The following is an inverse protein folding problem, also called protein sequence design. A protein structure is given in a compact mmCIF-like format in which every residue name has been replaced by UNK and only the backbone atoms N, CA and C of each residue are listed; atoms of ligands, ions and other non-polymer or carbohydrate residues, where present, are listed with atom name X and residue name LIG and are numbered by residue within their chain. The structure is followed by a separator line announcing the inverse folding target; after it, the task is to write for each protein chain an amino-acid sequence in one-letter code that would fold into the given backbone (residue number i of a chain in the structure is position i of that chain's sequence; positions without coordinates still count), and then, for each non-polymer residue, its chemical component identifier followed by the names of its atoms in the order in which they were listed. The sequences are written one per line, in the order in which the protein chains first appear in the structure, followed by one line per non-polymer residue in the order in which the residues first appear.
data_IF_767591077217
#
_entry.id   IF_767591077217
#
_cell.length_a   1.000
_cell.length_b   1.000
_cell.length_c   1.000
_cell.angle_alpha   90.00
_cell.angle_beta   90.00
_cell.angle_gamma   90.00
#
_symmetry.space_group_name_H-M   'P 1'
#
loop_
_entity.id
_entity.type
_entity.pdbx_description
1 polymer ?
#
# COMPACT_ATOMS: atom_id res chain seq x y z
N UNK A 1 3.51 14.28 2.19
CA UNK A 1 3.01 13.40 3.07
C UNK A 1 2.52 14.12 4.41
N UNK A 2 1.45 14.47 4.83
CA UNK A 2 1.39 14.54 6.14
C UNK A 2 0.12 13.70 6.67
N UNK A 3 1.06 13.52 8.15
CA UNK A 3 0.10 12.45 9.05
C UNK A 3 -0.79 12.98 9.73
N UNK A 4 -2.15 12.03 9.94
CA UNK A 4 -3.10 12.36 10.96
C UNK A 4 -2.93 10.88 11.73
N UNK A 5 -3.37 10.96 12.32
CA UNK A 5 -3.97 9.54 13.49
C UNK A 5 -4.88 8.91 14.44
N UNK A 6 -5.81 7.84 13.95
CA UNK A 6 -7.12 7.03 14.37
C UNK A 6 -6.57 6.79 15.44
N UNK A 7 -7.34 7.03 17.11
CA UNK A 7 -6.94 6.45 17.80
C UNK A 7 -8.14 5.70 18.91
N UNK A 8 -8.04 4.96 18.89
CA UNK A 8 -9.11 3.87 19.75
C UNK A 8 -8.58 3.55 20.72
N UNK A 9 -9.40 3.41 22.01
CA UNK A 9 -9.02 2.16 22.94
C UNK A 9 -9.72 0.83 23.31
N UNK A 10 -8.84 -0.43 23.55
CA UNK A 10 -9.01 -1.60 23.43
C UNK A 10 -9.33 -1.87 24.63
N UNK A 11 -10.32 -2.12 25.52
CA UNK A 11 -10.80 -2.80 26.53
C UNK A 11 -10.10 -3.77 27.19
N UNK A 12 -9.52 -4.16 27.90
CA UNK A 12 -8.67 -5.95 28.46
C UNK A 12 -7.81 -5.70 27.20
N UNK A 13 -7.11 -5.35 26.57
CA UNK A 13 -6.20 -5.70 25.58
C UNK A 13 -5.37 -6.74 25.99
N UNK A 14 -5.33 -8.06 25.18
CA UNK A 14 -4.57 -9.06 24.97
C UNK A 14 -4.17 -9.52 23.86
N UNK A 15 -2.85 -10.67 23.23
CA UNK A 15 -2.34 -10.67 22.41
C UNK A 15 -3.38 -11.16 21.29
N UNK A 16 -4.58 -12.37 22.46
CA UNK A 16 -5.83 -12.38 21.21
C UNK A 16 -6.44 -11.59 20.56
N UNK A 17 -6.70 -10.20 21.26
CA UNK A 17 -7.16 -9.51 20.29
C UNK A 17 -6.47 -8.81 19.11
N UNK A 18 -5.06 -8.35 18.96
CA UNK A 18 -4.87 -8.71 17.73
C UNK A 18 -4.60 -9.58 17.00
N UNK A 19 -4.47 -10.90 17.22
CA UNK A 19 -4.70 -12.07 16.56
C UNK A 19 -5.77 -12.13 16.03
N UNK A 20 -7.06 -11.79 16.56
CA UNK A 20 -8.66 -11.12 16.18
C UNK A 20 -8.51 -10.13 14.48
N UNK A 21 -7.81 -9.06 15.07
CA UNK A 21 -7.85 -8.29 13.82
C UNK A 21 -6.92 -8.82 12.34
N UNK A 22 -5.93 -9.43 12.90
CA UNK A 22 -5.19 -10.50 11.58
C UNK A 22 -5.87 -11.14 10.70
N UNK A 23 -7.10 -11.77 11.65
CA UNK A 23 -8.02 -12.97 10.85
C UNK A 23 -8.43 -11.81 10.86
N UNK A 24 -8.91 -11.06 10.68
CA UNK A 24 -10.24 -9.88 9.74
C UNK A 24 -9.49 -9.90 8.54
N UNK A 25 -8.08 -9.00 8.91
CA UNK A 25 -7.66 -8.76 7.53
C UNK A 25 -7.00 -9.49 6.75
N UNK A 26 -7.05 -10.78 7.14
CA UNK A 26 -7.19 -12.30 6.04
C UNK A 26 -7.91 -12.43 5.43
N UNK A 27 -9.22 -12.39 5.89
CA UNK A 27 -10.26 -13.16 5.74
C UNK A 27 -10.98 -11.70 4.19
N UNK A 28 -10.37 -10.84 5.03
CA UNK A 28 -11.38 -9.33 4.15
C UNK A 28 -10.52 -8.40 3.19
N UNK A 29 -9.48 -8.21 3.65
CA UNK A 29 -8.42 -7.83 2.94
C UNK A 29 -7.90 -8.41 1.41
N UNK A 30 -7.53 -7.72 -0.11
CA UNK A 30 -7.15 -8.48 -0.85
C UNK A 30 -5.93 -7.20 -1.27
N UNK A 31 -5.21 -7.76 -2.11
CA UNK A 31 -4.08 -6.84 -2.80
C UNK A 31 -3.27 -6.48 -1.67
N UNK A 32 -3.27 -6.62 -0.84
CA UNK A 32 -1.78 -6.46 0.15
C UNK A 32 -0.24 -7.23 -0.16
N UNK A 33 0.27 -6.43 -0.07
CA UNK A 33 1.68 -6.92 -0.56
C UNK A 33 2.14 -7.93 0.60
N UNK A 34 1.81 -7.25 1.70
CA UNK A 34 2.08 -7.91 3.30
C UNK A 34 1.08 -8.00 3.99
N UNK A 35 0.49 -8.95 5.14
CA UNK A 35 -0.59 -8.83 5.65
C UNK A 35 0.22 -9.65 7.06
N UNK A 36 0.34 -8.53 8.05
CA UNK A 36 1.15 -8.91 9.21
C UNK A 36 0.75 -8.55 11.22
N UNK A 37 0.97 -9.88 11.42
CA UNK A 37 1.22 -8.98 13.05
C UNK A 37 2.44 -9.46 13.83
N UNK A 38 2.84 -8.18 14.60
CA UNK A 38 4.10 -7.98 15.21
C UNK A 38 4.36 -8.04 16.31
N UNK A 39 4.68 -9.04 17.30
CA UNK A 39 4.46 -8.46 18.88
C UNK A 39 5.90 -8.67 19.43
N UNK A 40 6.12 -7.22 19.70
CA UNK A 40 7.36 -6.64 20.03
C UNK A 40 7.63 -6.53 21.80
N UNK A 41 6.89 -7.50 22.41
CA UNK A 41 6.98 -7.98 23.98
C UNK A 41 5.81 -6.46 24.42
N UNK A 42 6.37 -5.25 24.29
CA UNK A 42 5.39 -3.93 24.47
C UNK A 42 4.58 -3.49 23.52
N UNK A 43 4.92 -3.47 22.72
CA UNK A 43 3.76 -3.31 21.33
C UNK A 43 3.37 -4.31 20.47
N UNK A 44 2.38 -4.10 19.59
CA UNK A 44 1.59 -4.83 18.74
C UNK A 44 1.82 -4.25 17.75
N UNK A 45 1.64 -4.46 16.16
CA UNK A 45 1.28 -4.05 15.26
C UNK A 45 1.05 -4.87 14.22
N UNK A 46 -0.48 -4.25 13.88
CA UNK A 46 -1.27 -5.72 12.96
C UNK A 46 -1.40 -4.83 11.49
N UNK A 47 -1.66 -4.87 10.27
CA UNK A 47 -1.78 -3.99 9.13
C UNK A 47 -1.69 -4.59 7.92
N UNK A 48 -2.21 -4.53 7.04
CA UNK A 48 -2.07 -5.10 5.51
C UNK A 48 -1.69 -3.96 4.52
N UNK A 49 -0.15 -4.07 4.59
CA UNK A 49 0.57 -2.60 3.81
C UNK A 49 0.27 -3.29 2.28
N UNK A 50 0.02 -2.05 1.04
CA UNK A 50 -0.01 -2.33 -0.25
C UNK A 50 0.91 -2.49 -0.68
N UNK A 51 1.90 -2.25 -0.32
CA UNK A 51 3.65 -1.40 -0.75
C UNK A 51 4.94 -1.91 -0.20
N UNK A 52 5.47 -2.27 -0.79
CA UNK A 52 6.47 -3.14 -0.47
C UNK A 52 8.04 -2.15 -0.05
N UNK A 53 8.29 -1.40 0.41
CA UNK A 53 9.66 -1.00 1.22
C UNK A 53 10.71 -1.37 -0.19
N UNK A 54 11.60 -2.24 -0.18
CA UNK A 54 12.09 -2.23 -0.83
C UNK A 54 12.34 -4.15 -0.57
N UNK A 55 13.28 -4.70 -1.96
CA UNK A 55 13.24 -6.06 -1.67
C UNK A 55 14.39 -6.65 -2.45
N UNK A 56 15.29 -7.26 -2.21
CA UNK A 56 16.61 -7.31 -3.04
C UNK A 56 16.90 -8.89 -2.93
N UNK A 57 16.18 -9.81 -4.33
CA UNK A 57 16.94 -11.24 -4.77
C UNK A 57 18.04 -11.31 -5.31
N UNK A 58 19.17 -12.13 -5.55
CA UNK A 58 19.66 -12.91 -6.77
C UNK A 58 20.46 -10.95 -7.06
N UNK A 59 20.93 -10.23 -5.88
CA UNK A 59 21.09 -9.11 -6.99
C UNK A 59 20.06 -7.94 -7.43
N UNK A 60 19.02 -8.56 -7.50
CA UNK A 60 17.78 -7.29 -8.30
C UNK A 60 17.38 -6.39 -7.08
N UNK A 61 17.09 -5.33 -6.89
CA UNK A 61 16.54 -4.32 -6.28
C UNK A 61 15.33 -3.99 -6.56
N UNK A 62 14.28 -4.10 -5.92
CA UNK A 62 12.46 -4.04 -6.41
C UNK A 62 12.13 -2.86 -5.26
N UNK A 63 11.69 -1.29 -5.20
CA UNK A 63 10.96 -0.73 -4.91
C UNK A 63 9.52 -0.74 -6.04
N UNK A 64 8.56 -0.08 -5.49
CA UNK A 64 6.99 0.02 -5.75
C UNK A 64 5.76 0.82 -5.35
N UNK A 65 6.18 2.05 -6.00
CA UNK A 65 6.09 3.22 -5.94
C UNK A 65 4.16 3.26 -6.12
N UNK A 66 3.38 3.60 -5.43
CA UNK A 66 2.48 3.86 -5.16
C UNK A 66 1.95 4.92 -5.15
N UNK A 67 0.80 5.41 -5.69
CA UNK A 67 -0.03 7.17 -5.75
C UNK A 67 -1.06 7.12 -6.48
N UNK A 68 -2.12 7.93 -5.90
CA UNK A 68 -3.42 7.89 -6.70
C UNK A 68 -4.19 6.69 -5.80
N UNK A 69 -5.57 7.33 -5.72
CA UNK A 69 -6.79 6.35 -5.07
C UNK A 69 -7.78 6.79 -4.99
N UNK A 70 -8.66 5.80 -5.82
CA UNK A 70 -9.75 5.55 -6.23
C UNK A 70 -10.74 4.52 -5.09
N UNK A 71 -11.69 5.47 -4.23
CA UNK A 71 -12.33 4.61 -3.22
C UNK A 71 -13.79 4.02 -3.66
N UNK A 72 -14.12 2.75 -3.45
CA UNK A 72 -15.34 2.35 -3.60
C UNK A 72 -16.46 2.94 -3.02
N UNK A 73 -17.02 2.95 -3.84
CA UNK A 73 -18.92 3.74 -3.37
C UNK A 73 -19.25 2.15 -2.31
N UNK A 74 -20.01 2.42 -1.43
CA UNK A 74 -20.22 1.31 -0.45
C UNK A 74 -21.57 0.41 -1.81
N UNK A 75 -21.57 0.32 -3.03
CA UNK A 75 -22.09 -0.68 -3.76
C UNK A 75 -20.98 -1.52 -4.58
N UNK A 76 -19.72 -1.28 -4.33
CA UNK A 76 -18.69 -1.58 -5.17
C UNK A 76 -18.14 -0.81 -6.28
N UNK A 77 -17.17 -1.05 -6.57
CA UNK A 77 -15.89 -0.64 -7.83
C UNK A 77 -17.35 -0.49 -9.07
N UNK A 78 -17.15 0.46 -10.23
CA UNK A 78 -18.18 0.28 -11.37
C UNK A 78 -17.02 0.65 -12.29
N UNK A 79 -17.28 0.46 -13.41
CA UNK A 79 -16.32 0.28 -14.37
C UNK A 79 -15.73 1.94 -15.18
N UNK A 80 -16.88 2.88 -14.94
CA UNK A 80 -17.21 3.81 -15.23
C UNK A 80 -16.44 4.61 -14.33
N UNK A 81 -16.25 4.78 -13.21
CA UNK A 81 -15.86 5.30 -12.14
C UNK A 81 -14.04 5.13 -12.16
N UNK A 82 -13.67 3.49 -12.49
CA UNK A 82 -12.79 3.55 -12.51
C UNK A 82 -12.35 4.27 -14.11
N UNK A 83 -12.19 4.65 -15.03
CA UNK A 83 -12.00 4.84 -16.16
C UNK A 83 -12.21 6.46 -15.89
N UNK A 84 -12.69 7.13 -15.15
CA UNK A 84 -12.99 8.70 -14.52
C UNK A 84 -11.25 8.65 -13.70
N UNK A 85 -11.48 7.74 -12.87
CA UNK A 85 -10.04 8.24 -11.94
C UNK A 85 -8.96 8.08 -13.07
N UNK A 86 -8.53 6.86 -13.75
CA UNK A 86 -7.44 6.99 -14.51
C UNK A 86 -7.24 7.94 -15.43
N UNK A 87 -7.78 8.31 -15.85
CA UNK A 87 -7.74 9.84 -16.73
C UNK A 87 -7.93 10.95 -15.45
N UNK A 88 -7.88 11.28 -14.59
CA UNK A 88 -7.47 12.15 -13.87
C UNK A 88 -5.66 12.62 -13.63
N UNK A 89 -6.01 13.51 -14.07
CA UNK A 89 -4.65 14.30 -14.32
C UNK A 89 -4.15 14.53 -13.01
N UNK A 90 -4.36 15.22 -11.95
CA UNK A 90 -4.17 15.22 -10.30
C UNK A 90 -3.43 13.90 -9.70
N UNK A 91 -4.38 12.75 -10.07
CA UNK A 91 -4.05 11.07 -9.76
C UNK A 91 -2.82 10.59 -10.47
N UNK A 92 -2.49 10.98 -12.00
CA UNK A 92 -1.69 10.73 -12.36
C UNK A 92 -0.15 11.43 -12.29
N UNK A 93 -0.40 12.94 -12.15
CA UNK A 93 1.08 13.86 -11.96
C UNK A 93 0.96 13.29 -10.58
N UNK A 94 0.13 12.70 -9.43
CA UNK A 94 0.80 12.35 -7.92
C UNK A 94 1.59 10.70 -8.48
N UNK A 95 1.19 10.26 -9.27
CA UNK A 95 1.98 8.57 -9.48
C UNK A 95 3.37 9.22 -10.37
N UNK A 96 3.24 10.03 -11.34
CA UNK A 96 4.65 10.55 -11.72
C UNK A 96 5.61 11.25 -10.76
N UNK A 97 4.81 12.15 -9.67
CA UNK A 97 5.71 12.52 -8.68
C UNK A 97 6.74 11.37 -8.09
N UNK A 98 5.73 10.21 -7.40
CA UNK A 98 6.56 9.51 -6.40
C UNK A 98 7.44 8.61 -7.17
N UNK A 99 7.00 8.18 -8.59
CA UNK A 99 8.22 7.77 -9.39
C UNK A 99 8.95 7.94 -9.50
N UNK A 100 9.36 9.41 -9.75
CA UNK A 100 10.27 10.34 -10.40
C UNK A 100 11.54 10.16 -8.80
N UNK A 101 10.64 10.42 -7.48
CA UNK A 101 11.56 9.93 -6.25
C UNK A 101 11.82 8.86 -6.27
N UNK A 102 11.30 8.08 -6.25
CA UNK A 102 11.62 6.25 -6.32
C UNK A 102 12.81 6.79 -7.11
N UNK A 103 12.75 6.81 -8.38
CA UNK A 103 14.23 6.30 -9.39
C UNK A 103 15.06 7.12 -9.21
N UNK A 104 15.02 8.66 -8.06
CA UNK A 104 16.30 8.88 -7.43
C UNK A 104 16.69 8.12 -6.55
N UNK A 105 16.12 7.21 -5.79
CA UNK A 105 16.35 6.61 -4.77
C UNK A 105 17.30 5.27 -5.21
N UNK A 106 16.42 4.73 -6.43
CA UNK A 106 17.49 3.67 -7.13
C UNK A 106 18.50 4.08 -7.47
N UNK A 107 18.46 5.10 -8.56
CA UNK A 107 19.70 5.58 -9.24
C UNK A 107 20.79 5.94 -8.17
N UNK A 108 20.43 5.93 -6.74
CA UNK A 108 21.64 6.34 -5.29
C UNK A 108 22.33 4.93 -4.93
N UNK A 109 21.45 3.74 -5.40
CA UNK A 109 21.81 2.59 -4.46
C UNK A 109 22.33 1.22 -5.93
N UNK A 110 21.46 1.35 -6.88
CA UNK A 110 21.70 0.62 -8.20
C UNK A 110 23.06 1.13 -9.04
N UNK A 111 23.94 0.59 -9.55
CA UNK A 111 24.85 0.79 -10.11
C UNK A 111 24.54 2.00 -11.97
N UNK A 112 23.61 0.99 -12.65
CA UNK A 112 22.46 0.94 -13.76
C UNK A 112 21.21 2.14 -13.11
N UNK A 113 21.39 2.82 -12.26
CA UNK A 113 20.10 3.25 -12.25
C UNK A 113 18.60 2.49 -12.10
N UNK A 114 17.27 2.67 -12.04
CA UNK A 114 16.70 1.96 -11.97
C UNK A 114 15.54 1.85 -13.38
N UNK A 115 15.01 0.97 -13.69
CA UNK A 115 13.78 0.67 -14.27
C UNK A 115 12.31 0.74 -14.35
N UNK A 116 11.66 1.24 -14.87
CA UNK A 116 9.96 1.12 -15.07
C UNK A 116 9.34 0.07 -15.16
N UNK A 117 8.59 -0.49 -14.33
CA UNK A 117 7.41 -1.27 -15.31
C UNK A 117 6.45 -0.92 -15.08
N UNK A 118 5.07 -0.89 -15.61
CA UNK A 118 3.59 -0.46 -15.14
C UNK A 118 3.43 0.72 -16.37
N UNK A 119 1.98 1.85 -15.67
CA UNK A 119 1.44 1.21 -14.49
C UNK A 119 0.46 0.26 -14.28
N UNK A 120 0.26 0.17 -13.67
CA UNK A 120 -0.54 -1.34 -12.73
C UNK A 120 -1.75 -0.48 -11.99
N UNK A 121 -2.90 -1.23 -11.99
CA UNK A 121 -4.15 -1.20 -11.21
C UNK A 121 -3.89 -2.19 -10.20
N UNK A 122 -3.64 -1.57 -8.52
CA UNK A 122 -4.24 -2.50 -7.17
C UNK A 122 -5.28 -2.32 -6.67
N UNK A 123 -5.99 -3.29 -7.02
CA UNK A 123 -7.37 -3.71 -6.77
C UNK A 123 -7.26 -4.23 -4.75
N UNK A 124 -8.11 -3.69 -3.98
CA UNK A 124 -8.06 -4.26 -2.71
C UNK A 124 -9.59 -3.72 -2.22
N UNK A 125 -9.73 -4.15 -0.72
CA UNK A 125 -11.01 -4.14 -0.38
C UNK A 125 -11.75 -3.31 -0.63
N UNK A 126 -11.62 -2.19 -0.35
CA UNK A 126 -11.91 -0.88 0.10
C UNK A 126 -12.05 0.82 -0.99
N UNK A 127 -10.72 0.18 -2.39
CA UNK A 127 -9.76 0.91 -2.79
C UNK A 127 -8.65 -0.09 -3.82
N UNK A 128 -9.05 1.22 -4.91
CA UNK A 128 -8.30 0.81 -5.70
C UNK A 128 -6.54 1.78 -5.82
N UNK A 129 -5.64 1.48 -6.31
CA UNK A 129 -4.22 1.99 -6.10
C UNK A 129 -3.44 2.44 -7.39
N UNK A 130 -2.87 3.18 -8.51
CA UNK A 130 -2.15 2.98 -9.25
C UNK A 130 -0.70 3.10 -9.01
#
# INVERSE_FOLDING_TARGET
VIKRTFLAEISEYGPASALSFFRHLLEREKGAYWTFIIHTGSRTFVGASPERHISIKDGLAVMNPISGTYRYPPAGPNLSEVMDFLADRKEADELYMVVDEELKMMARICEDGGHVLGPYLKEMAHLAHT
#
